data_IF_266311044279
#
_entry.id   IF_266311044279
#
_cell.length_a   1.000
_cell.length_b   1.000
_cell.length_c   1.000
_cell.angle_alpha   90.00
_cell.angle_beta   90.00
_cell.angle_gamma   90.00
#
_symmetry.space_group_name_H-M   'P 1'
#
loop_
_entity.id
_entity.type
_entity.pdbx_description
1 polymer ?
#
# COMPACT_ATOMS: atom_id res chain seq x y z
N UNK A 1 -13.60 -10.68 -4.76
CA UNK A 1 -12.51 -9.69 -4.40
C UNK A 1 -11.06 -10.72 -4.80
N UNK A 2 -9.92 -9.40 -5.23
CA UNK A 2 -8.95 -9.96 -5.62
C UNK A 2 -8.09 -10.42 -4.63
N UNK A 3 -7.96 -10.26 -3.75
CA UNK A 3 -7.29 -10.90 -2.17
C UNK A 3 -8.12 -10.28 -0.63
N UNK A 4 -7.59 -10.79 0.29
CA UNK A 4 -8.43 -10.67 1.53
C UNK A 4 -7.87 -9.96 2.50
N UNK A 5 -8.57 -9.06 3.31
CA UNK A 5 -8.23 -7.98 4.15
C UNK A 5 -7.88 -9.15 5.22
N UNK A 6 -6.81 -8.38 5.72
CA UNK A 6 -6.04 -9.72 7.00
C UNK A 6 -5.85 -8.45 8.02
N UNK A 7 -5.73 -8.63 9.53
CA UNK A 7 -5.53 -8.12 10.94
C UNK A 7 -6.85 -7.47 10.91
N UNK A 8 -7.11 -7.66 12.73
CA UNK A 8 -8.61 -7.10 13.33
C UNK A 8 -7.78 -6.10 13.52
N UNK A 9 -6.99 -5.46 14.14
CA UNK A 9 -6.50 -4.19 14.64
C UNK A 9 -5.77 -2.98 14.06
N UNK A 10 -5.08 -3.53 12.99
CA UNK A 10 -4.43 -3.26 12.01
C UNK A 10 -4.88 -3.76 10.64
N UNK A 11 -5.48 -3.35 9.92
CA UNK A 11 -6.04 -3.82 8.85
C UNK A 11 -4.51 -4.10 7.35
N UNK A 12 -4.82 -4.95 6.82
CA UNK A 12 -3.39 -5.17 6.00
C UNK A 12 -3.73 -6.02 5.10
N UNK A 13 -3.34 -6.20 3.70
CA UNK A 13 -3.50 -7.12 2.74
C UNK A 13 -1.92 -7.89 2.53
N UNK A 14 -2.20 -9.13 2.35
CA UNK A 14 -0.90 -9.68 1.65
C UNK A 14 -1.37 -11.13 0.86
N UNK A 15 -0.48 -11.12 -0.15
CA UNK A 15 -0.58 -11.88 -1.54
C UNK A 15 0.94 -12.74 -1.61
N UNK A 16 1.26 -13.75 -1.74
CA UNK A 16 2.45 -14.00 -2.33
C UNK A 16 3.83 -14.30 -1.34
N UNK A 17 3.45 -14.35 -0.51
CA UNK A 17 4.39 -14.13 1.02
C UNK A 17 4.37 -12.78 1.38
N UNK A 18 3.70 -11.82 0.34
CA UNK A 18 4.39 -10.42 0.39
C UNK A 18 2.92 -9.51 1.18
N UNK A 19 3.34 -8.45 2.26
CA UNK A 19 2.47 -7.50 2.21
C UNK A 19 2.46 -6.77 1.43
N UNK A 20 0.90 -5.89 0.96
CA UNK A 20 0.87 -5.05 0.33
C UNK A 20 0.48 -3.60 0.17
N UNK A 21 -0.32 -4.01 1.50
CA UNK A 21 -0.88 -2.13 2.25
C UNK A 21 -1.29 -2.66 3.48
N UNK A 22 -1.56 -1.30 4.40
CA UNK A 22 -1.32 -1.75 5.76
C UNK A 22 -2.06 -0.12 6.53
N UNK A 23 -3.10 -0.30 6.98
CA UNK A 23 -3.61 0.47 7.68
C UNK A 23 -2.68 0.54 8.91
N UNK A 24 -2.00 1.17 9.49
CA UNK A 24 -1.60 1.31 10.97
C UNK A 24 -2.50 1.94 12.26
N UNK A 25 -1.31 2.13 13.22
CA UNK A 25 -2.40 2.06 14.29
C UNK A 25 -2.78 3.67 14.24
N UNK A 26 -1.42 4.71 13.44
CA UNK A 26 -1.95 6.55 13.68
C UNK A 26 -3.21 6.55 12.79
N UNK A 27 -3.56 5.27 12.21
CA UNK A 27 -4.79 5.81 11.21
C UNK A 27 -4.14 6.31 9.82
N UNK A 28 -2.79 5.90 9.43
CA UNK A 28 -2.33 6.46 8.12
C UNK A 28 -2.16 5.05 7.41
N UNK A 29 -2.32 5.41 6.07
CA UNK A 29 -2.85 3.85 5.02
C UNK A 29 -1.50 3.72 4.11
N UNK A 30 -1.04 2.92 4.18
CA UNK A 30 0.69 2.48 3.15
C UNK A 30 0.11 1.78 2.21
N UNK A 31 0.04 1.86 0.52
CA UNK A 31 0.14 0.63 -0.28
C UNK A 31 2.16 0.49 -0.78
N UNK A 32 2.03 -0.56 -1.15
CA UNK A 32 3.24 -0.81 -1.61
C UNK A 32 2.82 -1.05 -3.67
N UNK A 33 4.62 -0.59 -3.81
CA UNK A 33 4.68 -0.34 -5.65
C UNK A 33 5.76 -1.20 -5.64
N UNK A 34 6.19 -1.11 -6.76
CA UNK A 34 6.91 -1.17 -7.49
C UNK A 34 8.31 -0.08 -7.18
N UNK A 35 9.75 0.23 -7.19
CA UNK A 35 10.69 1.68 -6.73
C UNK A 35 9.92 2.49 -7.86
N UNK A 36 9.90 2.05 -9.18
CA UNK A 36 9.90 3.23 -10.26
C UNK A 36 8.19 3.89 -10.05
N UNK A 37 7.15 2.80 -9.62
CA UNK A 37 5.95 3.60 -9.32
C UNK A 37 5.66 4.40 -8.12
N UNK A 38 6.23 3.78 -7.26
CA UNK A 38 6.39 4.54 -5.87
C UNK A 38 7.11 6.18 -6.02
N UNK A 39 8.21 6.35 -6.81
CA UNK A 39 8.54 7.66 -6.85
C UNK A 39 7.51 8.57 -7.85
N UNK A 40 6.66 7.75 -8.83
CA UNK A 40 5.81 8.72 -9.54
C UNK A 40 4.81 8.77 -8.65
N UNK A 41 3.85 8.15 -7.68
CA UNK A 41 2.94 8.56 -7.06
C UNK A 41 3.03 9.51 -5.49
N UNK A 42 4.57 9.62 -4.93
CA UNK A 42 5.04 10.27 -4.27
C UNK A 42 5.21 11.59 -4.89
N UNK A 43 5.44 11.74 -6.21
CA UNK A 43 5.24 12.80 -6.84
C UNK A 43 4.42 13.33 -7.12
N UNK A 44 3.00 12.42 -8.08
CA UNK A 44 1.32 12.85 -8.31
C UNK A 44 0.53 12.93 -7.24
N UNK A 45 0.34 12.89 -6.04
CA UNK A 45 -0.28 12.51 -4.95
C UNK A 45 0.25 13.46 -3.70
N UNK A 46 1.79 14.05 -3.96
CA UNK A 46 2.58 14.95 -2.69
C UNK A 46 2.16 14.06 -1.72
N UNK A 47 2.42 12.88 -1.73
CA UNK A 47 2.70 12.06 -0.57
C UNK A 47 4.08 11.68 -0.12
N UNK A 48 4.40 11.08 0.99
CA UNK A 48 5.81 10.63 1.30
C UNK A 48 5.76 9.47 1.57
N UNK A 49 6.77 8.98 1.96
CA UNK A 49 7.38 7.79 2.15
C UNK A 49 6.35 7.10 3.69
N UNK A 50 6.05 5.58 3.16
CA UNK A 50 5.46 5.41 4.53
C UNK A 50 5.82 4.84 5.75
N UNK A 51 5.70 5.30 6.98
CA UNK A 51 6.61 4.89 8.34
C UNK A 51 4.73 4.00 8.82
N UNK A 52 6.00 2.71 9.23
CA UNK A 52 5.33 2.08 10.47
C UNK A 52 5.96 1.23 11.67
N UNK A 53 5.47 0.99 12.93
CA UNK A 53 6.39 0.92 13.77
C UNK A 53 8.32 1.49 14.06
N UNK A 54 8.12 2.51 13.97
CA UNK A 54 9.77 3.70 14.02
C UNK A 54 10.56 3.13 12.81
N UNK A 55 9.79 2.31 11.85
CA UNK A 55 10.58 1.85 10.40
C UNK A 55 10.12 2.58 9.50
N UNK A 56 10.94 2.95 8.53
CA UNK A 56 10.38 3.16 7.24
C UNK A 56 10.43 1.57 6.03
N UNK A 57 8.83 2.13 5.67
CA UNK A 57 8.58 0.62 4.67
C UNK A 57 8.67 0.59 3.42
N UNK A 58 10.06 0.05 3.27
CA UNK A 58 10.02 0.33 1.57
C UNK A 58 9.46 -0.06 0.58
N UNK A 59 9.36 0.86 -0.59
CA UNK A 59 8.12 0.84 -1.47
C UNK A 59 7.09 0.98 -1.33
N UNK A 60 6.64 1.14 -0.59
CA UNK A 60 5.51 1.90 -0.05
C UNK A 60 5.04 3.42 0.10
N UNK A 61 4.25 4.02 -0.67
CA UNK A 61 3.47 5.10 -0.63
C UNK A 61 2.42 5.31 0.57
N UNK A 62 2.61 6.49 1.19
CA UNK A 62 1.60 7.02 2.34
C UNK A 62 0.23 7.73 1.59
N UNK A 63 -0.88 7.10 1.35
CA UNK A 63 -1.51 7.82 0.60
C UNK A 63 -2.46 8.90 1.48
N UNK A 64 -2.47 10.15 0.90
CA UNK A 64 -2.23 11.28 1.77
C UNK A 64 -4.10 11.02 2.05
N UNK A 65 -4.79 11.17 3.29
CA UNK A 65 -6.15 11.34 3.78
C UNK A 65 -7.04 12.13 2.26
N UNK A 66 -6.94 13.28 1.70
CA UNK A 66 -7.92 13.71 1.11
C UNK A 66 -8.12 12.81 -0.51
N UNK A 67 -7.26 11.92 -0.70
CA UNK A 67 -7.34 10.74 -1.70
C UNK A 67 -8.44 9.68 -1.12
N UNK A 68 -8.65 9.59 0.45
CA UNK A 68 -9.84 8.63 0.76
C UNK A 68 -10.44 8.64 0.47
N UNK A 69 -11.66 9.33 -0.06
CA UNK A 69 -12.65 9.84 -0.50
C UNK A 69 -13.22 9.24 -2.53
N UNK A 70 -12.22 8.87 -3.07
CA UNK A 70 -11.92 8.21 -4.42
C UNK A 70 -11.44 6.76 -4.20
N UNK A 71 -12.93 6.33 -3.95
CA UNK A 71 -12.79 4.40 -3.72
C UNK A 71 -12.46 3.95 -4.82
N UNK A 72 -12.48 4.83 -5.93
CA UNK A 72 -12.64 4.14 -7.34
C UNK A 72 -10.93 4.20 -7.62
N UNK A 73 -10.26 5.14 -7.11
CA UNK A 73 -8.72 5.49 -7.22
C UNK A 73 -7.70 4.08 -6.37
N UNK A 74 -8.69 4.59 -5.20
CA UNK A 74 -8.00 3.30 -4.01
C UNK A 74 -7.81 2.03 -4.71
N UNK A 75 -9.19 1.78 -4.78
CA UNK A 75 -9.22 0.16 -5.76
C UNK A 75 -7.92 0.03 -6.46
N UNK A 76 -7.89 0.67 -7.54
CA UNK A 76 -7.30 1.23 -8.55
C UNK A 76 -5.38 0.77 -7.86
N UNK A 77 -5.27 1.43 -6.97
CA UNK A 77 -3.71 1.59 -6.19
C UNK A 77 -3.87 -0.01 -5.54
N UNK A 78 -4.66 -0.25 -4.93
CA UNK A 78 -4.72 -2.17 -4.48
C UNK A 78 -4.50 -3.02 -5.63
N UNK A 79 -4.72 -2.82 -6.82
CA UNK A 79 -5.07 -4.13 -7.27
C UNK A 79 -4.02 -4.29 -8.19
N UNK A 80 -3.35 -2.49 -8.52
CA UNK A 80 -1.51 -2.73 -9.29
C UNK A 80 -0.65 -2.83 -8.43
N UNK A 81 -1.21 -2.88 -6.63
CA UNK A 81 -0.20 -3.43 -5.53
C UNK A 81 -0.35 -4.86 -5.43
N UNK A 82 -1.38 -5.78 -5.70
CA UNK A 82 -1.19 -6.40 -5.73
C UNK A 82 -0.37 -7.81 -7.00
N UNK A 83 -0.98 -7.00 -8.05
CA UNK A 83 -0.80 -7.42 -9.32
C UNK A 83 1.11 -7.53 -9.28
N UNK A 84 1.44 -6.12 -8.46
CA UNK A 84 3.09 -5.99 -8.52
C UNK A 84 3.36 -7.30 -7.21
N UNK A 85 2.92 -7.68 -6.31
CA UNK A 85 3.69 -8.35 -5.20
C UNK A 85 2.86 -9.91 -5.54
N UNK A 86 2.27 -10.29 -6.79
CA UNK A 86 2.18 -11.50 -7.37
C UNK A 86 2.95 -11.61 -8.81
N UNK A 87 3.85 -10.90 -9.21
CA UNK A 87 4.45 -10.91 -9.92
C UNK A 87 6.27 -10.89 -9.18
N UNK A 88 6.35 -10.89 -8.04
CA UNK A 88 7.61 -11.58 -7.50
C UNK A 88 7.77 -12.52 -7.41
N UNK A 89 9.00 -13.25 -7.35
CA UNK A 89 9.43 -14.79 -6.71
C UNK A 89 8.84 -14.53 -5.20
N UNK A 90 7.53 -16.26 -5.24
CA UNK A 90 7.05 -16.60 -3.81
C UNK A 90 8.17 -16.68 -2.74
N UNK A 91 7.88 -16.14 -1.70
CA UNK A 91 8.72 -16.19 -0.19
C UNK A 91 8.61 -16.73 0.79
#
# INVERSE_FOLDING_TARGET
>A
PRFERKGKTMPYTSANGYMFSLLNKKGEFGIRFSKTIQDIYINELNATIFHSYGAVMRGYVLIPKDKWNDLKTLSQYLNESYDYVMSLEPK
#
